data_IF_607754533366
#
_entry.id   IF_607754533366
#
_cell.length_a   1.000
_cell.length_b   1.000
_cell.length_c   1.000
_cell.angle_alpha   90.00
_cell.angle_beta   90.00
_cell.angle_gamma   90.00
#
_symmetry.space_group_name_H-M   'P 1'
#
loop_
_entity.id
_entity.type
_entity.pdbx_description
1 polymer ?
#
# COMPACT_ATOMS: atom_id res chain seq x y z
N UNK A 1 -64.10 -18.02 12.19
CA UNK A 1 -63.49 -16.80 11.69
C UNK A 1 -61.72 -17.33 13.00
N UNK A 2 -60.67 -18.15 12.51
CA UNK A 2 -59.62 -18.80 13.45
C UNK A 2 -59.10 -17.99 13.88
N UNK A 3 -58.71 -16.89 14.71
CA UNK A 3 -57.69 -16.18 14.76
C UNK A 3 -56.38 -16.46 14.71
N UNK A 4 -55.21 -17.41 14.11
CA UNK A 4 -54.32 -17.62 14.25
C UNK A 4 -53.08 -16.15 14.27
N UNK A 5 -52.33 -16.31 15.16
CA UNK A 5 -51.05 -15.33 15.42
C UNK A 5 -50.42 -15.20 14.09
N UNK A 6 -49.91 -14.14 14.07
CA UNK A 6 -48.77 -13.90 12.64
C UNK A 6 -47.71 -14.18 13.16
N UNK A 7 -47.02 -15.39 12.25
CA UNK A 7 -45.98 -15.56 12.77
C UNK A 7 -44.28 -14.37 13.45
N UNK A 8 -43.98 -14.11 13.97
CA UNK A 8 -43.27 -13.15 14.75
C UNK A 8 -41.75 -13.87 14.47
N UNK A 9 -40.68 -12.84 14.27
CA UNK A 9 -39.45 -13.36 14.10
C UNK A 9 -38.66 -12.75 15.48
N UNK A 10 -37.53 -13.38 16.00
CA UNK A 10 -36.65 -12.62 17.38
C UNK A 10 -35.54 -11.87 16.46
N UNK A 11 -35.58 -11.04 16.73
CA UNK A 11 -34.45 -10.06 16.18
C UNK A 11 -33.75 -9.64 17.33
N UNK A 12 -32.48 -9.84 17.13
CA UNK A 12 -31.35 -9.07 18.04
C UNK A 12 -30.75 -7.73 17.84
N UNK A 13 -30.73 -6.66 18.38
CA UNK A 13 -30.12 -5.30 18.18
C UNK A 13 -29.36 -4.81 19.03
N UNK A 14 -27.54 -5.00 18.33
CA UNK A 14 -26.18 -4.66 19.38
C UNK A 14 -26.48 -3.30 19.14
N UNK A 15 -25.73 -2.49 20.20
CA UNK A 15 -25.58 -1.26 20.41
C UNK A 15 -24.60 -0.47 21.35
N UNK A 16 -24.23 0.72 21.16
CA UNK A 16 -23.46 1.53 22.13
C UNK A 16 -24.18 1.59 23.80
N UNK A 17 -23.64 1.50 24.81
CA UNK A 17 -24.67 1.74 25.78
C UNK A 17 -25.02 2.68 25.69
N UNK A 18 -24.63 4.31 25.64
CA UNK A 18 -24.72 5.23 25.72
C UNK A 18 -26.17 6.00 24.44
N UNK A 19 -26.31 5.17 23.79
CA UNK A 19 -27.08 4.55 22.61
C UNK A 19 -28.73 3.97 22.91
N UNK A 20 -28.28 3.05 23.97
CA UNK A 20 -29.75 2.65 24.41
C UNK A 20 -30.89 2.96 24.36
N UNK A 21 -31.19 4.35 25.24
CA UNK A 21 -32.21 4.85 25.29
C UNK A 21 -32.76 5.29 23.60
N UNK A 22 -31.96 6.20 23.08
CA UNK A 22 -32.40 6.52 21.75
C UNK A 22 -32.80 5.33 20.92
N UNK A 23 -32.14 4.18 21.03
CA UNK A 23 -32.70 3.10 20.09
C UNK A 23 -34.25 2.64 20.62
N UNK A 24 -33.96 2.37 22.27
CA UNK A 24 -35.76 1.89 22.60
C UNK A 24 -36.75 2.91 22.31
N UNK A 25 -36.41 4.15 22.32
CA UNK A 25 -37.30 5.00 21.74
C UNK A 25 -37.72 5.03 20.36
N UNK A 26 -36.93 4.85 19.32
CA UNK A 26 -37.22 4.70 18.41
C UNK A 26 -37.90 3.33 17.76
N UNK A 27 -37.37 2.08 17.95
CA UNK A 27 -38.12 0.85 18.43
C UNK A 27 -39.94 1.07 19.08
N UNK A 28 -39.81 1.63 20.00
CA UNK A 28 -40.80 1.92 20.88
C UNK A 28 -42.09 2.64 19.65
N UNK A 29 -41.18 3.89 19.33
CA UNK A 29 -42.45 4.29 18.26
C UNK A 29 -42.61 4.06 16.92
N UNK A 30 -42.11 2.85 16.02
CA UNK A 30 -42.17 2.02 15.38
C UNK A 30 -43.42 1.14 15.65
N UNK A 31 -43.65 0.66 16.92
CA UNK A 31 -44.99 0.02 17.10
C UNK A 31 -44.77 -1.70 16.82
N UNK A 32 -44.01 -1.73 15.72
CA UNK A 32 -44.05 -3.18 15.38
C UNK A 32 -42.76 -4.39 16.17
N UNK A 33 -42.64 -3.87 17.54
CA UNK A 33 -41.29 -4.92 17.90
C UNK A 33 -41.52 -4.79 19.45
N UNK A 34 -41.72 -6.02 20.28
CA UNK A 34 -42.09 -6.68 21.46
C UNK A 34 -40.32 -6.67 22.25
N UNK A 35 -40.09 -5.46 23.25
CA UNK A 35 -38.92 -5.42 23.23
C UNK A 35 -38.23 -6.26 24.62
N UNK A 36 -37.65 -6.83 24.67
CA UNK A 36 -37.69 -7.64 26.17
C UNK A 36 -35.61 -7.47 25.95
N UNK A 37 -35.53 -7.09 27.78
CA UNK A 37 -33.72 -7.25 27.61
C UNK A 37 -33.75 -8.94 27.82
N UNK A 38 -32.33 -8.70 27.36
CA UNK A 38 -31.81 -9.73 27.04
C UNK A 38 -31.19 -10.31 28.67
N UNK A 39 -31.55 -11.15 28.97
CA UNK A 39 -30.82 -11.87 30.59
C UNK A 39 -29.57 -12.10 30.27
N UNK A 40 -28.34 -12.29 31.11
CA UNK A 40 -27.18 -12.51 30.84
C UNK A 40 -26.66 -13.86 30.26
N UNK A 41 -27.86 -15.06 30.66
CA UNK A 41 -28.04 -16.35 30.21
C UNK A 41 -27.94 -16.48 28.66
N UNK A 42 -28.59 -15.69 28.06
CA UNK A 42 -28.99 -16.06 26.43
C UNK A 42 -27.64 -14.89 25.84
N UNK A 43 -27.17 -14.08 26.67
CA UNK A 43 -25.93 -13.41 25.68
C UNK A 43 -24.69 -14.69 25.61
N UNK A 44 -25.00 -15.82 26.27
CA UNK A 44 -23.97 -16.78 25.86
C UNK A 44 -24.29 -17.64 24.55
N UNK A 45 -25.34 -17.38 24.90
CA UNK A 45 -26.23 -18.29 23.09
C UNK A 45 -25.87 -17.24 21.81
N UNK A 46 -25.74 -15.81 21.94
CA UNK A 46 -24.77 -15.22 20.88
C UNK A 46 -23.54 -15.69 20.99
N UNK A 47 -23.58 -16.87 19.95
CA UNK A 47 -22.05 -17.35 19.69
C UNK A 47 -21.07 -16.46 19.36
N UNK A 48 -19.79 -16.88 20.24
CA UNK A 48 -18.46 -16.10 19.96
C UNK A 48 -18.05 -16.27 18.19
N UNK A 49 -18.52 -15.31 17.23
CA UNK A 49 -18.32 -15.65 15.88
C UNK A 49 -16.70 -15.87 15.50
N UNK A 50 -16.03 -15.52 16.83
CA UNK A 50 -14.46 -15.59 16.76
C UNK A 50 -13.55 -16.97 16.25
N UNK A 51 -14.76 -18.13 15.94
CA UNK A 51 -14.09 -19.51 15.54
C UNK A 51 -14.68 -19.87 14.33
N UNK A 52 -15.18 -18.99 13.53
CA UNK A 52 -15.41 -19.38 12.44
C UNK A 52 -14.52 -19.67 11.01
N UNK A 53 -14.42 -21.01 10.17
CA UNK A 53 -13.38 -20.68 8.89
C UNK A 53 -13.57 -19.56 7.89
N UNK A 54 -15.14 -19.32 7.76
CA UNK A 54 -16.13 -18.42 6.92
C UNK A 54 -15.36 -16.91 7.30
N UNK A 55 -15.42 -16.25 8.59
CA UNK A 55 -14.60 -15.25 9.16
C UNK A 55 -13.32 -15.04 8.75
N UNK A 56 -12.63 -15.97 8.99
CA UNK A 56 -11.26 -16.21 8.00
C UNK A 56 -11.03 -15.99 6.61
N UNK A 57 -11.82 -16.33 5.84
CA UNK A 57 -12.13 -16.55 4.35
C UNK A 57 -12.38 -15.29 3.88
N UNK A 58 -13.31 -14.55 4.54
CA UNK A 58 -13.96 -13.00 4.49
C UNK A 58 -12.99 -12.10 4.69
N UNK A 59 -12.16 -12.48 5.67
CA UNK A 59 -11.17 -11.36 6.34
C UNK A 59 -9.89 -11.11 5.17
N UNK A 60 -9.34 -12.73 4.65
CA UNK A 60 -8.38 -12.86 3.97
C UNK A 60 -8.89 -12.43 2.36
N UNK A 61 -10.25 -12.27 1.90
CA UNK A 61 -10.22 -11.95 0.32
C UNK A 61 -10.78 -10.26 0.72
N UNK A 62 -11.50 -9.93 1.98
CA UNK A 62 -10.76 -8.30 2.68
C UNK A 62 -9.65 -7.28 2.27
N UNK A 63 -8.32 -8.30 2.82
CA UNK A 63 -7.24 -7.84 2.97
C UNK A 63 -6.59 -8.05 1.18
N UNK A 64 -6.92 -9.02 1.21
CA UNK A 64 -6.41 -8.82 -1.04
C UNK A 64 -7.57 -7.93 -1.64
N UNK A 65 -8.55 -7.62 -1.13
CA UNK A 65 -8.94 -6.50 -2.25
C UNK A 65 -8.41 -5.48 -1.75
N UNK A 66 -8.28 -5.22 -0.89
CA UNK A 66 -7.83 -4.15 0.14
C UNK A 66 -6.45 -3.50 -1.11
N UNK A 67 -5.23 -4.74 -0.58
CA UNK A 67 -4.11 -4.56 -1.47
C UNK A 67 -4.07 -4.09 -2.94
N UNK A 68 -4.88 -4.97 -3.73
CA UNK A 68 -5.28 -4.59 -5.02
C UNK A 68 -5.63 -3.03 -5.26
N UNK A 69 -6.55 -2.37 -4.66
CA UNK A 69 -7.20 -1.12 -4.47
C UNK A 69 -5.93 -0.32 -4.33
N UNK A 70 -5.11 -0.37 -3.55
CA UNK A 70 -4.15 0.74 -3.01
C UNK A 70 -3.03 0.70 -4.17
N UNK A 71 -2.67 -0.90 -4.95
CA UNK A 71 -1.88 -0.47 -6.25
C UNK A 71 -2.46 -0.08 -7.65
N UNK A 72 -3.87 -0.44 -7.91
CA UNK A 72 -4.59 -0.16 -9.05
C UNK A 72 -5.20 1.48 -9.14
N UNK A 73 -4.90 2.26 -10.20
CA UNK A 73 -5.43 3.18 -10.34
C UNK A 73 -6.98 3.26 -9.87
N UNK A 74 -7.35 4.92 -9.63
CA UNK A 74 -9.04 4.99 -9.59
C UNK A 74 -9.37 5.02 -10.62
N UNK A 75 -10.31 4.28 -11.04
CA UNK A 75 -11.87 4.78 -11.97
C UNK A 75 -12.96 4.50 -11.95
N UNK A 76 -13.81 5.50 -12.23
CA UNK A 76 -15.18 5.35 -11.84
C UNK A 76 -16.11 4.52 -12.01
N UNK A 77 -16.67 3.62 -10.93
CA UNK A 77 -17.43 2.59 -10.48
C UNK A 77 -18.65 2.74 -11.17
N UNK A 78 -18.89 2.07 -12.84
CA UNK A 78 -19.79 2.59 -13.04
C UNK A 78 -21.30 1.22 -13.01
N UNK A 79 -20.94 0.34 -11.81
CA UNK A 79 -21.59 -0.80 -11.64
C UNK A 79 -21.28 -1.01 -10.20
N UNK A 80 -22.57 -1.70 -9.90
CA UNK A 80 -22.59 -2.43 -8.06
C UNK A 80 -23.13 -3.71 -8.52
N UNK A 81 -22.99 -4.51 -7.86
CA UNK A 81 -23.20 -5.81 -8.48
C UNK A 81 -23.30 -6.59 -6.64
N UNK A 82 -24.64 -6.75 -6.61
CA UNK A 82 -25.25 -7.07 -5.14
C UNK A 82 -25.21 -8.65 -5.61
N UNK A 83 -24.81 -9.42 -4.19
CA UNK A 83 -24.77 -11.10 -4.36
C UNK A 83 -25.83 -11.61 -3.13
N UNK A 84 -26.44 -12.60 -3.78
CA UNK A 84 -27.63 -13.33 -2.68
C UNK A 84 -27.18 -13.96 -1.73
N UNK A 85 -26.09 -14.78 -2.17
CA UNK A 85 -25.21 -15.81 -0.58
C UNK A 85 -23.46 -14.57 -0.62
N UNK A 86 -22.85 -15.14 0.99
CA UNK A 86 -21.70 -15.10 1.47
C UNK A 86 -20.84 -16.14 0.03
N UNK A 87 -21.57 -17.61 0.02
CA UNK A 87 -20.88 -18.96 -0.66
C UNK A 87 -20.83 -17.52 -2.08
N UNK A 88 -21.48 -17.01 -2.86
CA UNK A 88 -21.37 -16.68 -4.00
C UNK A 88 -20.28 -15.20 -4.42
N UNK A 89 -20.39 -14.43 -3.05
CA UNK A 89 -19.38 -13.25 -2.95
C UNK A 89 -17.84 -14.01 -2.78
N UNK A 90 -17.83 -15.23 -2.11
CA UNK A 90 -16.41 -15.53 -1.79
C UNK A 90 -15.70 -16.53 -3.53
N UNK A 91 -17.34 -17.19 -4.05
CA UNK A 91 -16.43 -17.97 -5.15
C UNK A 91 -16.35 -16.44 -6.46
N UNK A 92 -16.85 -15.12 -6.71
CA UNK A 92 -16.61 -14.18 -6.97
C UNK A 92 -15.41 -13.45 -7.09
N UNK A 93 -15.22 -13.44 -5.77
CA UNK A 93 -13.72 -12.63 -5.26
C UNK A 93 -12.79 -13.68 -5.65
N UNK A 94 -12.74 -15.12 -5.23
CA UNK A 94 -11.87 -15.91 -6.36
C UNK A 94 -11.34 -16.07 -7.35
N UNK A 95 -12.44 -16.05 -7.85
CA UNK A 95 -12.43 -15.98 -9.41
C UNK A 95 -11.22 -14.88 -10.64
N UNK A 96 -11.47 -13.71 -9.44
CA UNK A 96 -9.91 -12.43 -9.75
C UNK A 96 -8.92 -12.86 -10.03
N UNK A 97 -8.49 -13.58 -10.56
CA UNK A 97 -6.99 -13.85 -10.97
C UNK A 97 -6.20 -12.60 -11.69
N UNK A 98 -5.96 -11.72 -10.91
CA UNK A 98 -4.87 -10.63 -11.09
C UNK A 98 -3.45 -10.11 -10.10
N UNK A 99 -3.58 -10.90 -9.28
CA UNK A 99 -2.15 -10.52 -7.85
C UNK A 99 -1.22 -10.77 -8.37
N UNK A 100 -0.87 -11.89 -9.38
CA UNK A 100 0.57 -12.13 -9.90
C UNK A 100 0.51 -11.19 -11.20
N UNK A 101 -0.30 -11.08 -12.03
CA UNK A 101 -0.05 -9.81 -12.52
C UNK A 101 0.13 -8.22 -12.59
N UNK A 102 -0.50 -7.98 -11.11
CA UNK A 102 -0.55 -6.55 -10.35
C UNK A 102 0.80 -6.76 -10.16
N UNK A 103 1.53 -7.91 -9.28
CA UNK A 103 2.64 -8.13 -8.52
C UNK A 103 4.21 -7.89 -9.06
N UNK A 104 4.23 -8.44 -10.75
CA UNK A 104 4.71 -8.33 -11.73
C UNK A 104 5.09 -7.04 -12.12
N UNK A 105 3.66 -6.02 -12.63
CA UNK A 105 3.87 -5.03 -12.68
C UNK A 105 4.51 -3.99 -11.75
N UNK A 106 3.96 -4.32 -10.48
CA UNK A 106 4.81 -3.08 -9.80
C UNK A 106 6.04 -3.34 -9.97
N UNK A 107 6.67 -4.63 -9.89
CA UNK A 107 7.99 -4.59 -9.71
C UNK A 107 8.78 -4.44 -10.64
N UNK A 108 8.27 -4.03 -12.03
CA UNK A 108 8.52 -3.73 -13.30
C UNK A 108 8.76 -2.32 -13.40
N UNK A 109 7.58 -1.67 -12.81
CA UNK A 109 7.94 -0.33 -12.52
C UNK A 109 8.45 0.55 -11.50
N UNK A 110 8.64 -0.15 -10.13
CA UNK A 110 9.31 0.14 -9.69
C UNK A 110 11.05 0.11 -10.32
N UNK A 111 11.90 -1.16 -10.84
CA UNK A 111 13.17 -1.26 -11.81
C UNK A 111 12.97 -0.34 -12.63
N UNK A 112 11.75 0.33 -13.84
CA UNK A 112 11.71 1.49 -14.23
C UNK A 112 12.10 2.82 -13.19
N UNK A 113 11.26 2.85 -12.37
CA UNK A 113 11.85 4.27 -11.55
C UNK A 113 13.15 4.45 -11.36
N UNK A 114 13.72 3.31 -10.78
CA UNK A 114 15.06 3.06 -10.12
C UNK A 114 16.14 3.21 -11.42
N UNK A 115 15.67 2.73 -12.42
CA UNK A 115 16.92 2.88 -13.73
C UNK A 115 16.44 4.17 -14.19
N UNK A 116 15.42 4.81 -14.64
CA UNK A 116 15.18 6.41 -14.57
C UNK A 116 16.23 7.57 -13.56
N UNK A 117 16.31 6.88 -11.93
CA UNK A 117 16.86 7.67 -11.37
C UNK A 117 18.35 7.37 -11.46
N UNK A 118 18.36 6.25 -12.04
CA UNK A 118 20.33 6.10 -12.19
C UNK A 118 20.83 6.64 -13.16
N UNK A 119 19.87 6.75 -14.29
CA UNK A 119 20.19 7.88 -15.31
C UNK A 119 19.84 8.78 -15.32
N UNK A 120 18.81 9.41 -14.92
CA UNK A 120 19.14 11.22 -14.28
C UNK A 120 20.56 11.47 -13.62
N UNK A 121 20.77 10.85 -12.98
CA UNK A 121 21.69 11.33 -12.18
C UNK A 121 23.43 10.92 -12.74
N UNK A 122 22.80 9.89 -13.69
CA UNK A 122 24.46 10.02 -14.30
C UNK A 122 24.55 11.01 -15.60
N UNK A 123 23.19 11.96 -15.99
CA UNK A 123 23.09 12.84 -16.85
C UNK A 123 23.61 13.93 -15.91
N UNK A 124 23.36 14.18 -14.81
CA UNK A 124 23.65 15.31 -13.86
C UNK A 124 25.36 15.35 -13.66
N UNK A 125 25.93 14.22 -13.62
CA UNK A 125 26.93 13.67 -13.83
C UNK A 125 27.84 14.37 -14.81
N UNK A 126 27.68 13.62 -15.67
CA UNK A 126 27.66 14.52 -17.04
C UNK A 126 27.86 15.63 -16.99
N UNK A 127 26.61 16.05 -17.27
CA UNK A 127 26.49 17.94 -17.46
C UNK A 127 27.27 18.45 -16.40
N UNK A 128 28.03 18.19 -15.11
CA UNK A 128 28.61 18.63 -14.33
C UNK A 128 30.15 18.39 -14.60
N UNK A 129 30.55 17.06 -14.98
CA UNK A 129 31.88 17.12 -15.64
C UNK A 129 32.06 16.90 -16.94
N UNK A 130 30.91 18.25 -17.83
CA UNK A 130 31.52 18.54 -19.25
C UNK A 130 32.36 19.31 -19.86
N UNK A 131 33.41 19.46 -18.82
CA UNK A 131 34.74 20.24 -18.57
C UNK A 131 36.09 19.47 -19.40
N UNK A 132 35.68 17.74 -19.27
CA UNK A 132 36.05 16.47 -19.78
C UNK A 132 36.28 16.58 -21.30
N UNK A 133 37.58 16.74 -22.11
CA UNK A 133 37.29 16.58 -23.14
C UNK A 133 36.81 15.02 -24.29
N UNK A 134 37.14 14.16 -23.18
CA UNK A 134 37.28 12.76 -23.56
C UNK A 134 36.16 11.77 -23.21
N UNK A 135 35.57 10.87 -23.65
CA UNK A 135 34.40 9.25 -23.12
C UNK A 135 35.30 9.20 -21.34
N UNK A 136 34.32 9.51 -21.08
CA UNK A 136 34.77 8.81 -19.04
C UNK A 136 34.32 7.44 -19.18
N UNK A 137 34.53 6.41 -20.20
CA UNK A 137 34.87 5.33 -20.77
C UNK A 137 36.63 5.21 -20.71
N UNK A 138 37.69 6.11 -20.82
CA UNK A 138 38.73 6.23 -20.03
C UNK A 138 39.07 6.37 -19.05
N UNK A 139 38.34 6.85 -18.11
CA UNK A 139 38.81 6.64 -16.88
C UNK A 139 38.63 5.79 -15.98
N UNK A 140 38.20 4.32 -16.81
CA UNK A 140 37.80 3.13 -16.19
C UNK A 140 38.71 2.17 -16.61
N UNK A 141 40.36 2.66 -15.86
CA UNK A 141 41.59 2.14 -16.13
C UNK A 141 41.75 0.83 -15.17
N UNK A 142 42.18 -0.04 -16.06
CA UNK A 142 42.80 -1.50 -15.15
C UNK A 142 44.09 -1.09 -14.11
N UNK A 143 44.56 -0.29 -14.13
CA UNK A 143 45.78 0.42 -13.32
C UNK A 143 45.68 1.11 -12.92
N UNK A 144 44.47 1.69 -12.29
CA UNK A 144 44.69 3.32 -11.83
C UNK A 144 43.30 3.16 -11.39
N UNK A 145 43.07 3.89 -10.27
CA UNK A 145 41.34 4.48 -9.51
C UNK A 145 41.50 6.12 -10.08
N UNK A 146 40.13 6.13 -10.77
CA UNK A 146 39.57 7.61 -11.25
C UNK A 146 38.55 7.67 -9.77
N UNK A 147 38.72 9.24 -9.44
CA UNK A 147 37.65 9.42 -8.48
C UNK A 147 36.98 10.95 -9.01
N UNK A 148 36.01 11.09 -8.59
CA UNK A 148 34.97 12.49 -8.69
C UNK A 148 34.55 13.21 -8.25
N UNK A 149 35.04 14.39 -7.44
CA UNK A 149 34.76 14.98 -6.23
C UNK A 149 34.26 16.69 -6.88
N UNK A 150 33.43 17.22 -5.74
CA UNK A 150 33.22 18.49 -5.84
C UNK A 150 34.19 19.36 -4.59
N UNK A 151 34.77 20.41 -4.79
CA UNK A 151 36.28 20.87 -3.65
C UNK A 151 35.14 22.50 -3.42
N UNK A 152 35.11 23.02 -2.23
CA UNK A 152 34.63 24.75 -2.45
C UNK A 152 36.39 25.42 -2.89
N UNK A 153 35.88 26.37 -3.53
CA UNK A 153 36.90 27.54 -4.20
C UNK A 153 37.68 27.53 -3.09
N UNK A 154 37.25 27.84 -1.73
CA UNK A 154 38.19 27.92 -0.52
C UNK A 154 39.27 26.82 0.05
N UNK A 155 38.64 25.55 -0.44
CA UNK A 155 39.85 24.69 0.12
C UNK A 155 40.82 23.82 -1.42
N UNK A 156 40.19 24.44 -2.27
CA UNK A 156 40.94 23.65 -3.67
C UNK A 156 42.36 24.17 -3.69
N UNK A 157 43.30 25.43 -2.81
CA UNK A 157 44.64 25.79 -2.86
C UNK A 157 45.16 24.95 -2.07
N UNK A 158 44.64 24.11 -0.77
CA UNK A 158 45.44 23.13 0.35
C UNK A 158 45.37 22.04 -0.62
N UNK A 159 43.96 21.66 -1.16
CA UNK A 159 43.97 20.38 -2.42
C UNK A 159 45.23 20.00 -2.94
N UNK A 160 45.22 20.63 -3.82
CA UNK A 160 46.31 20.71 -5.03
C UNK A 160 47.71 20.77 -4.14
N UNK A 161 48.18 21.44 -2.67
CA UNK A 161 49.37 21.28 -2.40
C UNK A 161 49.46 19.50 -1.98
N UNK A 162 48.37 19.09 -0.98
CA UNK A 162 47.86 17.91 -0.78
C UNK A 162 48.70 16.84 -1.88
N UNK A 163 48.19 17.10 -2.54
CA UNK A 163 48.37 16.08 -4.38
C UNK A 163 49.76 16.32 -4.96
N UNK A 164 49.96 17.49 -4.99
CA UNK A 164 51.54 17.70 -5.26
C UNK A 164 52.53 17.10 -4.99
N UNK A 165 52.34 16.25 -3.82
CA UNK A 165 53.23 15.48 -2.68
C UNK A 165 53.81 14.42 -3.24
N UNK A 166 52.92 13.93 -4.44
CA UNK A 166 52.69 12.53 -5.02
C UNK A 166 52.47 12.67 -6.57
N UNK A 167 52.98 14.45 -7.19
CA UNK A 167 52.69 14.18 -8.28
C UNK A 167 53.05 13.85 -9.86
N UNK A 168 53.32 12.58 -9.42
CA UNK A 168 53.94 11.53 -10.67
C UNK A 168 53.08 10.66 -10.80
N UNK A 169 52.49 10.19 -9.74
CA UNK A 169 51.22 9.48 -9.81
C UNK A 169 49.82 9.89 -10.09
N UNK A 170 49.63 11.20 -9.62
CA UNK A 170 48.42 11.53 -10.04
C UNK A 170 48.02 12.65 -11.28
N UNK A 171 47.03 12.82 -12.12
CA UNK A 171 46.39 13.58 -12.86
C UNK A 171 45.00 14.13 -12.40
N UNK A 172 45.19 15.74 -12.12
CA UNK A 172 44.24 16.20 -12.28
C UNK A 172 43.60 16.90 -12.93
N UNK A 173 42.48 16.67 -13.50
CA UNK A 173 41.67 17.94 -14.56
C UNK A 173 40.66 18.86 -13.33
N UNK A 174 41.01 19.65 -13.63
CA UNK A 174 40.41 20.60 -12.91
C UNK A 174 39.19 21.51 -13.86
N UNK A 175 38.24 21.85 -13.77
CA UNK A 175 37.13 22.48 -14.38
C UNK A 175 37.71 24.30 -14.15
N UNK A 176 38.08 24.47 -15.40
CA UNK A 176 38.25 26.25 -15.21
C UNK A 176 37.25 27.50 -14.50
#
# INVERSE_FOLDING_TARGET
MVLKPVPMRRVAVLGLRKDRQTIISILHDLNAVQLEPLSKNVAVMLRNERDNDLFRQVSDQLLRMKALRTVLPRFEVNQCQRFTSVDELLQVAKSIDLDDKVAALERDKENLLTQLKETENNMKLVEEFSFFPEDFGVLQLRTAHSYFARVDSKDYANFKKAMDVNSQDIFLYPKE
#
